data_IF_243966507374
#
_entry.id   IF_243966507374
#
_cell.length_a   1.000
_cell.length_b   1.000
_cell.length_c   1.000
_cell.angle_alpha   90.00
_cell.angle_beta   90.00
_cell.angle_gamma   90.00
#
_symmetry.space_group_name_H-M   'P 1'
#
loop_
_entity.id
_entity.type
_entity.pdbx_description
1 polymer ?
#
# COMPACT_ATOMS: atom_id res chain seq x y z
N UNK A 1 23.67 -1.80 35.28
CA UNK A 1 22.74 -1.51 34.20
C UNK A 1 21.23 -1.65 35.03
N UNK A 2 20.78 -2.38 35.77
CA UNK A 2 19.83 -3.15 36.10
C UNK A 2 19.29 -1.72 36.71
N UNK A 3 19.58 -1.29 37.90
CA UNK A 3 19.51 -0.28 39.10
C UNK A 3 19.10 1.22 37.39
N UNK A 4 19.89 1.33 36.67
CA UNK A 4 19.66 2.48 35.59
C UNK A 4 18.40 2.49 34.70
N UNK A 5 18.21 0.90 34.62
CA UNK A 5 16.96 0.42 33.86
C UNK A 5 15.78 1.29 34.99
N UNK A 6 15.30 0.44 35.88
CA UNK A 6 14.48 0.89 36.75
C UNK A 6 14.52 2.49 37.80
N UNK A 7 15.49 3.37 37.17
CA UNK A 7 16.03 4.44 37.21
C UNK A 7 14.78 5.45 35.90
N UNK A 8 15.32 5.15 35.22
CA UNK A 8 14.92 5.11 33.78
C UNK A 8 13.07 4.96 33.26
N UNK A 9 13.13 3.81 34.18
CA UNK A 9 11.03 3.71 33.84
C UNK A 9 10.20 4.46 34.81
N UNK A 10 11.32 4.66 35.72
CA UNK A 10 10.27 5.32 37.35
C UNK A 10 9.72 7.11 36.43
N UNK A 11 11.33 7.40 35.59
CA UNK A 11 11.70 9.18 34.84
C UNK A 11 10.77 9.02 33.94
N UNK A 12 10.62 7.85 33.13
CA UNK A 12 9.34 7.65 32.21
C UNK A 12 7.61 7.93 32.57
N UNK A 13 7.47 7.16 33.31
CA UNK A 13 6.23 7.47 34.36
C UNK A 13 6.02 8.38 34.99
N UNK A 14 7.23 9.34 36.06
CA UNK A 14 6.63 10.38 36.60
C UNK A 14 6.40 11.73 35.26
N UNK A 15 7.26 11.57 33.98
CA UNK A 15 6.37 12.41 33.05
C UNK A 15 5.44 11.88 32.14
N UNK A 16 4.17 10.68 32.72
CA UNK A 16 3.02 10.16 31.98
C UNK A 16 3.96 9.95 30.87
N UNK A 17 4.97 9.36 30.28
CA UNK A 17 5.43 8.54 28.78
C UNK A 17 5.18 7.25 29.25
N UNK A 18 4.69 6.42 28.35
CA UNK A 18 4.33 5.08 28.30
C UNK A 18 5.58 4.61 27.41
N UNK A 19 6.33 3.49 27.88
CA UNK A 19 7.50 2.60 27.58
C UNK A 19 7.21 1.53 27.57
N UNK A 20 7.45 0.70 26.41
CA UNK A 20 7.51 -0.35 25.76
C UNK A 20 9.07 -1.58 26.40
N UNK A 21 8.43 -2.31 27.40
CA UNK A 21 9.44 -2.89 28.44
C UNK A 21 9.53 -4.57 27.79
N UNK A 22 10.59 -4.64 26.92
CA UNK A 22 10.81 -6.35 26.52
C UNK A 22 10.52 -7.65 27.89
N UNK A 23 9.35 -8.59 27.62
CA UNK A 23 9.65 -9.55 28.39
C UNK A 23 10.96 -9.80 29.53
N UNK A 24 11.88 -9.91 28.55
CA UNK A 24 13.47 -10.14 29.22
C UNK A 24 14.47 -9.11 28.50
N UNK A 25 14.30 -7.66 29.42
CA UNK A 25 14.72 -6.46 29.34
C UNK A 25 16.68 -6.45 29.44
N UNK A 26 17.18 -7.37 29.86
CA UNK A 26 18.05 -7.85 30.37
C UNK A 26 19.20 -8.80 29.90
N UNK A 27 20.28 -8.70 28.80
CA UNK A 27 20.88 -9.60 28.78
C UNK A 27 22.58 -9.77 28.15
N UNK A 28 23.08 -10.28 27.56
CA UNK A 28 24.39 -10.06 27.10
C UNK A 28 23.98 -9.08 25.91
N UNK A 29 25.45 -8.28 25.92
CA UNK A 29 25.33 -7.10 24.34
C UNK A 29 24.61 -7.87 23.37
N UNK A 30 25.10 -8.74 22.74
CA UNK A 30 24.48 -9.51 21.74
C UNK A 30 22.90 -9.53 21.13
N UNK A 31 22.51 -9.93 23.23
CA UNK A 31 21.00 -10.21 23.13
C UNK A 31 20.53 -8.82 22.91
N UNK A 32 20.91 -7.88 23.89
CA UNK A 32 20.03 -6.43 23.58
C UNK A 32 20.08 -5.99 22.38
N UNK A 33 21.46 -6.07 21.43
CA UNK A 33 21.71 -5.46 20.02
C UNK A 33 20.44 -6.25 18.96
N UNK A 34 20.44 -7.22 19.51
CA UNK A 34 19.27 -8.11 18.84
C UNK A 34 17.59 -7.58 19.41
N UNK A 35 17.23 -7.38 20.09
CA UNK A 35 16.04 -6.45 20.92
C UNK A 35 15.85 -5.19 20.37
N UNK A 36 16.84 -4.44 19.97
CA UNK A 36 17.20 -3.16 19.37
C UNK A 36 16.88 -3.17 18.15
N UNK A 37 17.25 -4.46 17.46
CA UNK A 37 17.09 -4.78 15.51
C UNK A 37 15.95 -5.13 15.88
N UNK A 38 15.02 -5.73 16.36
CA UNK A 38 13.82 -6.33 16.24
C UNK A 38 12.75 -5.60 16.34
N UNK A 39 13.03 -4.53 17.98
CA UNK A 39 12.06 -3.24 17.55
C UNK A 39 12.51 -2.02 16.56
N UNK A 40 13.33 -2.01 15.74
CA UNK A 40 13.62 -0.82 14.32
C UNK A 40 12.79 -0.80 13.58
N UNK A 41 11.97 -2.06 12.75
CA UNK A 41 10.76 -2.26 12.32
C UNK A 41 9.68 -1.72 12.85
N UNK A 42 9.44 -2.19 14.06
CA UNK A 42 8.44 -1.71 14.89
C UNK A 42 8.13 -0.21 14.84
N UNK A 43 8.99 0.51 15.58
CA UNK A 43 9.80 2.00 15.39
C UNK A 43 8.96 2.80 14.49
N UNK A 44 9.65 2.30 13.13
CA UNK A 44 9.35 2.95 11.68
C UNK A 44 8.39 2.58 11.66
N UNK A 45 7.58 1.45 11.63
CA UNK A 45 5.97 1.53 11.11
C UNK A 45 4.91 2.85 12.20
N UNK A 46 5.78 2.95 13.78
CA UNK A 46 4.56 3.64 13.89
C UNK A 46 5.19 5.39 13.99
N UNK A 47 6.26 5.94 13.23
CA UNK A 47 6.42 7.03 13.03
C UNK A 47 5.70 7.29 11.73
N UNK A 48 5.90 6.14 11.31
CA UNK A 48 5.14 6.23 9.47
C UNK A 48 3.94 6.52 9.59
N UNK A 49 3.21 5.98 10.50
CA UNK A 49 1.58 5.94 10.46
C UNK A 49 1.14 7.33 11.16
N UNK A 50 2.21 7.90 11.86
CA UNK A 50 1.81 9.05 12.84
C UNK A 50 1.92 10.33 11.61
N UNK A 51 2.97 9.86 10.49
CA UNK A 51 2.76 11.02 9.10
C UNK A 51 2.34 10.49 8.00
N UNK A 52 0.99 9.94 8.04
CA UNK A 52 0.65 9.10 6.92
C UNK A 52 -0.80 10.19 6.56
N UNK A 53 -0.56 10.38 5.48
CA UNK A 53 -2.26 10.97 5.00
C UNK A 53 -2.68 10.10 4.04
N UNK A 54 -3.96 9.87 4.28
CA UNK A 54 -4.96 8.15 3.16
C UNK A 54 -5.68 9.63 2.47
N UNK A 55 -5.26 9.71 1.38
CA UNK A 55 -6.06 10.70 0.27
C UNK A 55 -7.25 9.42 0.12
N UNK A 56 -8.88 9.65 -0.25
CA UNK A 56 -9.60 8.40 -0.72
C UNK A 56 -10.63 9.59 -2.59
N UNK A 57 -10.78 9.01 -2.76
CA UNK A 57 -11.78 9.45 -3.91
C UNK A 57 -12.88 8.35 -4.44
N UNK A 58 -13.52 8.41 -3.28
CA UNK A 58 -15.08 7.36 -3.43
C UNK A 58 -16.55 8.50 -3.21
N UNK A 59 -17.13 7.98 -2.95
CA UNK A 59 -17.25 6.76 -1.50
C UNK A 59 -17.14 5.06 -2.43
N UNK A 60 -17.05 4.04 -1.08
CA UNK A 60 -16.53 2.61 -2.28
C UNK A 60 -17.62 2.27 -2.91
N UNK A 61 -17.42 1.50 -3.50
CA UNK A 61 -18.08 1.13 -4.64
C UNK A 61 -19.50 0.23 -4.23
N UNK A 62 -20.79 0.65 -4.62
CA UNK A 62 -22.29 0.21 -4.39
C UNK A 62 -22.37 -0.28 -2.84
N UNK A 63 -22.79 -1.53 -2.76
CA UNK A 63 -22.70 -2.07 -1.81
C UNK A 63 -21.25 -3.02 -1.37
N UNK A 64 -20.25 -2.58 -1.68
CA UNK A 64 -19.09 -3.30 -1.48
C UNK A 64 -18.67 -2.89 0.14
N UNK A 65 -19.45 -3.54 0.88
CA UNK A 65 -19.62 -3.24 2.60
C UNK A 65 -17.98 -3.71 3.13
N UNK A 66 -17.73 -4.78 2.50
CA UNK A 66 -15.84 -4.90 3.13
C UNK A 66 -14.81 -4.12 2.92
N UNK A 67 -15.04 -2.84 2.51
CA UNK A 67 -14.39 -1.76 2.74
C UNK A 67 -15.10 -0.36 3.35
N UNK A 68 -16.07 -0.71 4.10
CA UNK A 68 -16.49 0.04 4.80
C UNK A 68 -15.82 0.40 6.41
N UNK A 69 -14.91 1.55 6.01
CA UNK A 69 -14.29 1.67 7.18
C UNK A 69 -14.58 3.04 8.59
N UNK A 70 -14.87 2.67 9.67
CA UNK A 70 -14.99 3.49 10.60
C UNK A 70 -13.46 4.28 10.63
N UNK A 71 -13.04 5.31 10.40
CA UNK A 71 -11.97 5.98 10.35
C UNK A 71 -11.79 7.25 11.30
N UNK A 72 -12.96 7.32 12.54
CA UNK A 72 -12.80 8.27 13.65
C UNK A 72 -11.76 7.61 14.07
N UNK A 73 -11.38 5.81 14.46
CA UNK A 73 -10.18 5.63 15.30
C UNK A 73 -9.01 5.63 14.76
N UNK A 74 -8.89 5.87 13.14
CA UNK A 74 -7.60 6.30 13.03
C UNK A 74 -6.90 7.87 13.07
N UNK A 75 -7.75 8.54 13.46
CA UNK A 75 -6.93 10.12 13.89
C UNK A 75 -6.09 9.58 15.30
N UNK A 76 -7.09 8.91 15.83
CA UNK A 76 -6.12 8.13 17.29
C UNK A 76 -4.89 7.92 16.64
N UNK A 77 -4.50 6.98 15.97
CA UNK A 77 -3.51 6.67 15.76
C UNK A 77 -2.95 7.82 14.64
N UNK A 78 -2.98 8.55 14.53
CA UNK A 78 -2.31 9.50 14.03
C UNK A 78 -2.75 10.04 12.64
N UNK A 79 -3.44 9.09 12.24
CA UNK A 79 -3.45 8.99 10.38
C UNK A 79 -4.24 10.17 9.77
N UNK A 80 -4.46 11.06 8.96
CA UNK A 80 -5.08 12.03 8.46
C UNK A 80 -5.75 11.42 7.42
N UNK A 81 -7.32 11.22 7.28
CA UNK A 81 -7.82 11.22 6.11
C UNK A 81 -8.54 12.41 5.22
N UNK A 82 -8.11 12.47 4.44
CA UNK A 82 -9.25 13.53 3.09
C UNK A 82 -9.74 12.50 2.42
N UNK A 83 -10.87 12.55 2.39
CA UNK A 83 -12.51 12.84 1.46
C UNK A 83 -12.38 13.50 0.65
N UNK A 84 -12.43 12.50 -0.82
CA UNK A 84 -12.85 13.46 -2.06
C UNK A 84 -13.53 12.62 -3.24
N UNK A 85 -14.18 13.30 -3.66
CA UNK A 85 -14.94 12.70 -5.02
C UNK A 85 -14.43 11.69 -6.11
N UNK A 86 -15.01 11.05 -6.72
CA UNK A 86 -14.37 10.74 -8.58
C UNK A 86 -14.00 11.80 -9.25
N UNK A 87 -15.53 12.82 -8.41
CA UNK A 87 -15.79 14.13 -10.27
C UNK A 87 -14.57 14.67 -9.59
N UNK A 88 -13.70 15.36 -8.35
CA UNK A 88 -12.68 15.67 -8.12
C UNK A 88 -11.45 15.50 -8.80
N UNK A 89 -11.12 13.70 -8.45
CA UNK A 89 -10.81 13.23 -9.64
C UNK A 89 -10.15 13.12 -10.96
N UNK A 90 -11.66 13.32 -11.34
CA UNK A 90 -11.73 13.50 -12.64
C UNK A 90 -11.21 14.84 -13.13
N UNK A 91 -11.85 16.13 -12.71
CA UNK A 91 -11.46 17.55 -12.95
C UNK A 91 -10.29 17.53 -12.73
N UNK A 92 -9.21 17.10 -11.68
CA UNK A 92 -7.68 17.19 -11.87
C UNK A 92 -7.13 16.23 -12.96
N UNK A 93 -8.04 15.19 -13.35
CA UNK A 93 -6.86 14.25 -14.66
C UNK A 93 -7.11 15.33 -15.90
N UNK A 94 -8.28 15.99 -15.96
CA UNK A 94 -8.43 16.71 -17.29
C UNK A 94 -7.30 18.03 -17.26
N UNK A 95 -7.59 18.44 -16.22
CA UNK A 95 -6.04 19.00 -16.15
C UNK A 95 -4.88 19.26 -16.41
N UNK A 96 -4.43 17.74 -16.22
CA UNK A 96 -3.31 17.49 -16.52
C UNK A 96 -3.46 16.70 -18.08
N UNK A 97 -4.09 16.84 -18.83
CA UNK A 97 -4.08 17.14 -20.18
C UNK A 97 -3.37 17.57 -21.31
N UNK A 98 -2.38 16.87 -22.00
CA UNK A 98 -1.26 17.34 -22.88
C UNK A 98 -0.05 18.10 -21.62
N UNK A 99 0.07 17.74 -20.47
CA UNK A 99 0.82 17.69 -19.33
C UNK A 99 2.65 17.29 -20.04
N UNK A 100 3.12 18.11 -20.21
CA UNK A 100 4.59 17.79 -20.90
C UNK A 100 5.57 16.65 -20.12
N UNK A 101 5.46 16.38 -19.18
CA UNK A 101 5.69 14.99 -18.48
C UNK A 101 5.02 13.35 -19.03
N UNK A 102 4.35 13.34 -19.21
CA UNK A 102 3.07 12.45 -19.87
C UNK A 102 4.63 11.63 -20.94
N UNK A 103 5.65 11.76 -22.18
CA UNK A 103 6.20 11.54 -22.98
C UNK A 103 7.16 10.56 -21.65
N UNK A 104 7.64 11.06 -21.07
CA UNK A 104 8.96 10.37 -20.31
C UNK A 104 8.08 8.97 -18.97
N UNK A 105 6.74 9.43 -18.77
CA UNK A 105 6.20 8.51 -17.94
C UNK A 105 5.99 7.32 -19.30
N UNK A 106 5.33 7.22 -20.07
CA UNK A 106 5.19 6.48 -21.00
C UNK A 106 6.71 5.78 -21.67
N UNK A 107 7.65 6.79 -21.02
CA UNK A 107 8.84 5.81 -21.70
C UNK A 107 9.26 5.03 -20.51
N UNK A 108 8.89 5.00 -19.50
CA UNK A 108 8.98 3.89 -18.19
C UNK A 108 8.17 3.15 -18.72
N UNK A 109 6.81 3.42 -18.46
CA UNK A 109 6.10 2.33 -18.77
C UNK A 109 6.32 1.19 -19.71
N UNK A 110 7.17 2.05 -20.90
CA UNK A 110 7.67 0.85 -21.96
C UNK A 110 8.23 -0.01 -21.80
N UNK A 111 9.32 0.24 -21.10
CA UNK A 111 10.73 -0.78 -20.37
C UNK A 111 10.29 -0.98 -19.45
N UNK A 112 9.07 -0.96 -18.67
CA UNK A 112 8.61 -1.85 -17.66
C UNK A 112 7.72 -2.79 -18.37
N UNK A 113 7.48 -2.84 -19.21
CA UNK A 113 6.06 -3.55 -19.91
C UNK A 113 7.08 -4.42 -20.77
N UNK A 114 7.63 -4.20 -21.45
CA UNK A 114 8.87 -4.76 -22.19
C UNK A 114 8.46 -4.84 -24.00
N UNK A 115 9.00 -5.30 -24.88
CA UNK A 115 8.91 -5.06 -26.26
C UNK A 115 7.35 -6.62 -26.75
N UNK A 116 6.58 -5.41 -27.37
CA UNK A 116 5.16 -5.87 -28.04
C UNK A 116 4.04 -5.87 -27.10
N UNK A 117 4.42 -5.21 -25.46
CA UNK A 117 3.41 -5.13 -24.48
C UNK A 117 2.54 -3.61 -24.60
N UNK A 118 3.50 -3.18 -25.16
CA UNK A 118 3.06 -1.75 -25.02
C UNK A 118 2.21 -0.99 -25.73
N UNK A 119 1.17 -0.31 -25.23
CA UNK A 119 -0.04 0.42 -26.41
C UNK A 119 -0.37 1.80 -25.94
N UNK A 120 0.33 2.40 -26.98
CA UNK A 120 0.58 4.17 -27.20
C UNK A 120 -0.51 4.67 -26.02
N UNK A 121 -1.52 4.86 -27.02
CA UNK A 121 -2.87 5.72 -26.61
C UNK A 121 -3.82 5.33 -24.94
N UNK A 122 -3.23 4.16 -24.51
CA UNK A 122 -3.67 3.45 -23.68
C UNK A 122 -2.46 4.17 -22.21
N UNK A 123 -1.38 3.89 -22.63
CA UNK A 123 -0.30 4.69 -21.98
C UNK A 123 0.09 6.13 -21.82
N UNK A 124 -0.72 6.57 -22.81
CA UNK A 124 -0.87 8.44 -22.72
C UNK A 124 -1.52 8.37 -21.35
N UNK A 125 -3.30 8.04 -21.45
CA UNK A 125 -4.09 8.31 -20.64
C UNK A 125 -3.56 7.34 -19.03
N UNK A 126 -2.96 6.45 -18.97
CA UNK A 126 -2.53 6.03 -17.83
C UNK A 126 -1.35 6.97 -17.23
N UNK A 127 -0.47 7.60 -17.79
CA UNK A 127 0.58 8.29 -17.74
C UNK A 127 0.17 9.77 -16.91
N UNK A 128 -0.99 10.44 -17.57
CA UNK A 128 -1.71 11.22 -17.14
C UNK A 128 -2.26 10.99 -15.77
N UNK A 129 -3.24 9.81 -15.58
CA UNK A 129 -3.53 10.13 -14.17
C UNK A 129 -2.34 9.30 -13.20
N UNK A 130 -1.15 8.78 -13.25
CA UNK A 130 -0.06 8.53 -12.66
C UNK A 130 -0.05 10.34 -12.22
N UNK A 131 0.13 10.74 -13.45
CA UNK A 131 0.82 12.41 -12.58
C UNK A 131 -0.47 12.73 -11.81
N UNK A 132 -1.47 12.70 -12.11
CA UNK A 132 -2.50 13.53 -11.40
C UNK A 132 -2.43 13.26 -9.85
N UNK A 133 -2.54 11.82 -9.92
CA UNK A 133 -2.39 11.20 -8.35
C UNK A 133 -0.73 11.49 -7.69
N UNK A 134 0.10 11.75 -8.66
CA UNK A 134 1.58 12.46 -7.84
C UNK A 134 1.81 13.71 -7.52
N UNK A 135 1.13 15.12 -8.31
CA UNK A 135 1.16 15.93 -7.74
C UNK A 135 -0.47 16.29 -7.05
N UNK A 136 -1.21 15.36 -6.79
CA UNK A 136 -2.20 15.13 -5.78
C UNK A 136 -2.00 15.55 -4.33
N UNK A 137 -0.74 13.94 -4.65
CA UNK A 137 -0.12 14.05 -3.36
C UNK A 137 0.75 14.96 -2.60
N UNK A 138 1.10 15.50 -3.76
CA UNK A 138 2.36 16.66 -3.26
C UNK A 138 1.42 18.00 -2.96
N UNK A 139 0.49 18.22 -3.34
CA UNK A 139 -0.49 19.59 -3.24
C UNK A 139 -1.09 18.98 -1.80
N UNK A 140 -1.28 17.92 -1.29
CA UNK A 140 -2.46 17.70 -0.33
C UNK A 140 -1.89 16.84 0.72
N UNK A 141 -0.40 16.47 0.92
CA UNK A 141 0.12 15.92 1.67
C UNK A 141 0.07 17.08 2.96
N UNK A 142 -0.01 18.45 2.95
CA UNK A 142 -0.33 19.22 4.19
C UNK A 142 1.38 19.04 5.20
N UNK A 143 0.96 18.62 6.05
CA UNK A 143 1.94 18.59 7.22
C UNK A 143 2.86 17.44 7.23
N UNK A 144 1.81 16.47 6.52
CA UNK A 144 1.85 14.90 6.49
C UNK A 144 3.42 14.39 5.52
N UNK A 145 4.42 13.74 6.03
CA UNK A 145 5.05 13.21 5.03
C UNK A 145 5.36 12.26 4.19
N UNK A 146 4.19 11.48 3.96
CA UNK A 146 3.59 10.22 3.59
C UNK A 146 2.66 10.42 3.07
N UNK A 147 1.91 10.00 1.89
CA UNK A 147 0.67 10.11 1.86
C UNK A 147 0.29 8.27 1.29
N UNK A 148 -0.66 7.68 1.39
CA UNK A 148 -1.28 6.72 0.50
C UNK A 148 -2.67 7.17 -0.02
N UNK A 149 -3.28 6.35 -1.04
CA UNK A 149 -4.21 6.62 -1.54
C UNK A 149 -5.31 5.32 -1.18
N UNK A 150 -6.51 5.42 -1.45
CA UNK A 150 -8.05 4.19 -1.62
C UNK A 150 -8.86 4.93 -3.17
N UNK A 151 -8.60 4.49 -3.86
CA UNK A 151 -9.59 4.58 -5.52
C UNK A 151 -10.75 4.25 -5.61
N UNK A 152 -11.16 4.64 -6.27
CA UNK A 152 -12.64 4.25 -6.58
C UNK A 152 -12.36 3.52 -7.94
N UNK A 153 -11.87 1.85 -8.07
CA UNK A 153 -11.57 1.54 -9.31
C UNK A 153 -12.97 1.14 -10.25
N UNK A 154 -13.79 1.41 -9.95
CA UNK A 154 -15.11 1.02 -10.51
C UNK A 154 -16.19 1.34 -9.22
N UNK A 155 -18.14 1.17 -10.07
CA UNK A 155 -17.93 1.20 -11.65
C UNK A 155 -18.18 2.10 -13.19
N UNK A 156 -18.07 3.75 -11.99
CA UNK A 156 -17.77 4.31 -13.59
C UNK A 156 -16.54 4.98 -13.96
N UNK A 157 -15.47 4.50 -13.27
CA UNK A 157 -13.68 4.69 -13.61
C UNK A 157 -13.39 4.15 -15.11
N UNK A 158 -13.98 3.00 -15.67
CA UNK A 158 -13.66 2.49 -16.92
C UNK A 158 -14.07 3.38 -17.44
N UNK A 159 -15.06 3.96 -17.73
CA UNK A 159 -16.17 4.46 -18.89
C UNK A 159 -16.08 5.89 -18.92
N UNK A 160 -15.42 6.72 -17.48
CA UNK A 160 -14.69 8.34 -17.78
C UNK A 160 -13.08 8.33 -18.14
N UNK A 161 -12.32 7.20 -17.46
CA UNK A 161 -10.95 7.68 -18.05
C UNK A 161 -10.65 6.55 -19.17
N UNK A 162 -11.65 5.77 -19.56
CA UNK A 162 -11.39 4.67 -20.74
C UNK A 162 -10.23 3.61 -20.61
N UNK A 163 -9.73 3.51 -19.63
CA UNK A 163 -8.89 2.08 -18.64
C UNK A 163 -9.60 2.25 -17.35
N UNK A 164 -8.79 0.78 -16.67
CA UNK A 164 -8.83 0.85 -15.68
C UNK A 164 -7.24 0.84 -14.76
N UNK A 165 -7.54 1.49 -13.48
CA UNK A 165 -6.46 2.11 -12.75
C UNK A 165 -5.34 1.35 -12.06
N UNK A 166 -5.65 -0.12 -11.99
CA UNK A 166 -4.51 -1.71 -11.93
C UNK A 166 -3.29 -1.66 -11.85
N UNK A 167 -2.98 -0.77 -12.91
CA UNK A 167 -1.59 -0.98 -13.95
C UNK A 167 -1.54 0.49 -12.95
N UNK A 168 -1.22 1.41 -13.15
CA UNK A 168 -1.07 3.29 -12.56
C UNK A 168 -1.02 3.00 -11.33
N UNK A 169 -1.92 2.63 -10.09
CA UNK A 169 -1.91 1.94 -8.75
C UNK A 169 -0.83 0.87 -8.75
N UNK A 170 -0.60 -0.01 -8.91
CA UNK A 170 0.39 -1.08 -9.05
C UNK A 170 2.25 -0.63 -9.35
N UNK A 171 1.96 0.37 -9.73
CA UNK A 171 3.45 1.38 -10.00
C UNK A 171 4.04 2.03 -8.90
N UNK A 172 2.46 2.89 -8.56
CA UNK A 172 2.78 3.48 -7.16
C UNK A 172 2.89 2.94 -6.05
N UNK A 173 2.11 1.56 -5.83
CA UNK A 173 2.44 0.71 -4.84
C UNK A 173 4.43 0.28 -4.89
N UNK A 174 4.79 -0.03 -5.97
CA UNK A 174 6.50 -0.44 -6.34
C UNK A 174 6.95 0.69 -6.60
N UNK A 175 6.43 2.54 -5.85
CA UNK A 175 7.08 3.25 -5.44
C UNK A 175 6.92 3.94 -4.14
N UNK A 176 6.42 3.00 -3.19
CA UNK A 176 6.38 3.10 -1.81
C UNK A 176 5.25 4.23 -1.35
N UNK A 177 4.67 4.55 -2.87
CA UNK A 177 2.86 5.16 -2.34
C UNK A 177 1.83 4.06 -2.33
N UNK A 178 1.21 3.52 -1.67
CA UNK A 178 0.24 2.55 -1.63
C UNK A 178 -0.85 3.06 -2.20
N UNK A 179 -1.78 2.25 -3.12
CA UNK A 179 -3.22 3.12 -4.01
C UNK A 179 -3.72 1.47 -3.47
N UNK A 180 -4.89 1.74 -2.65
CA UNK A 180 -5.54 0.30 -2.20
C UNK A 180 -6.94 0.68 -3.14
N UNK A 181 -7.60 -0.73 -3.73
CA UNK A 181 -8.68 -0.31 -4.66
C UNK A 181 -9.75 -0.26 -3.74
N UNK A 182 -11.18 -0.19 -4.31
CA UNK A 182 -12.76 0.06 -3.42
C UNK A 182 -12.40 0.73 -2.66
N UNK A 183 -11.86 1.81 -2.46
CA UNK A 183 -11.66 2.94 -1.34
C UNK A 183 -11.70 2.30 0.11
N UNK A 184 -10.94 0.90 -0.13
CA UNK A 184 -10.32 0.46 0.86
C UNK A 184 -9.32 1.22 1.95
N UNK A 185 -9.69 2.09 2.60
CA UNK A 185 -9.06 3.04 3.87
C UNK A 185 -8.16 1.90 4.69
N UNK A 186 -8.64 0.74 5.05
CA UNK A 186 -7.70 -0.46 5.85
C UNK A 186 -6.70 -0.41 5.07
N UNK A 187 -7.29 -0.99 4.09
CA UNK A 187 -5.83 -1.37 3.18
C UNK A 187 -4.94 -0.69 3.26
N UNK A 188 -5.31 0.53 2.42
CA UNK A 188 -3.99 1.23 1.89
C UNK A 188 -3.15 1.92 3.13
N UNK A 189 -3.88 1.58 4.97
CA UNK A 189 -3.10 1.15 6.19
C UNK A 189 -2.12 0.34 6.18
N UNK A 190 -2.60 -0.78 6.00
CA UNK A 190 -1.97 -2.06 6.07
C UNK A 190 -1.10 -2.04 5.09
N UNK A 191 -1.32 -1.75 3.94
CA UNK A 191 0.00 -1.57 2.70
C UNK A 191 0.65 -0.72 3.24
N UNK A 192 0.53 0.41 3.74
CA UNK A 192 1.60 1.62 4.19
C UNK A 192 2.36 0.74 5.31
N UNK A 193 2.04 -0.04 6.71
CA UNK A 193 1.93 -0.45 7.74
C UNK A 193 3.47 -1.78 7.05
N UNK A 194 3.10 -2.71 6.20
CA UNK A 194 3.97 -3.65 5.93
C UNK A 194 5.15 -2.91 4.50
N UNK A 195 4.74 -1.30 4.41
CA UNK A 195 5.84 -1.25 3.68
C UNK A 195 7.14 -0.24 4.63
N UNK A 196 6.80 0.26 5.93
CA UNK A 196 7.22 0.88 6.75
C UNK A 196 7.96 -0.69 7.45
N UNK A 197 7.76 -2.10 7.82
CA UNK A 197 7.99 -2.45 8.57
C UNK A 197 9.20 -3.79 7.41
N UNK A 198 8.85 -3.82 6.16
CA UNK A 198 9.51 -4.54 5.22
C UNK A 198 10.61 -3.46 4.16
N UNK A 199 10.84 -2.44 4.29
CA UNK A 199 11.32 -1.55 3.61
C UNK A 199 11.36 -1.91 2.15
N UNK A 200 10.28 -2.54 1.75
CA UNK A 200 9.95 -3.14 0.61
C UNK A 200 8.58 -3.23 0.11
N UNK A 201 7.83 -3.03 -1.23
CA UNK A 201 6.83 -2.92 -1.75
C UNK A 201 6.26 -4.53 -0.96
N UNK A 202 4.88 -3.90 -1.06
CA UNK A 202 3.80 -5.10 -0.27
C UNK A 202 2.67 -5.30 -1.39
N UNK A 203 2.29 -6.39 -1.25
CA UNK A 203 0.86 -6.73 -1.63
C UNK A 203 -0.23 -6.88 -0.96
N UNK A 204 -1.49 -6.57 -0.56
CA UNK A 204 -2.73 -6.86 0.11
C UNK A 204 -2.94 -7.68 -1.17
N UNK A 205 -3.95 -8.78 0.07
CA UNK A 205 -4.41 -10.08 -1.31
C UNK A 205 -5.95 -10.31 -0.62
N UNK A 206 -6.60 -10.71 -1.06
CA UNK A 206 -7.91 -10.97 -0.73
C UNK A 206 -7.42 -13.20 -0.11
N UNK A 207 -7.94 -12.92 0.52
CA UNK A 207 -7.59 -14.60 1.04
C UNK A 207 -9.50 -15.58 0.34
N UNK A 208 -9.05 -15.70 -0.55
CA UNK A 208 -10.18 -16.39 -1.14
C UNK A 208 -10.83 -17.91 -0.82
N UNK A 209 -9.73 -18.70 -0.71
CA UNK A 209 -10.16 -20.17 -0.08
C UNK A 209 -8.80 -20.88 0.35
N UNK A 210 -8.82 -22.04 0.20
CA UNK A 210 -7.91 -23.14 0.64
C UNK A 210 -7.61 -23.44 -0.67
N UNK A 211 -5.82 -24.00 -1.19
CA UNK A 211 -5.13 -24.31 -2.35
C UNK A 211 -6.29 -25.93 -3.12
N UNK A 212 -6.69 -25.66 -4.31
CA UNK A 212 -7.50 -26.91 -4.95
C UNK A 212 -6.81 -27.86 -5.00
N UNK A 213 -7.25 -28.74 -4.40
CA UNK A 213 -6.52 -30.34 -3.65
C UNK A 213 -5.50 -30.50 -4.93
N UNK A 214 -5.63 -30.36 -6.34
CA UNK A 214 -5.00 -30.90 -7.34
C UNK A 214 -3.66 -29.89 -7.40
N UNK A 215 -3.62 -29.03 -7.17
CA UNK A 215 -2.71 -27.45 -7.35
C UNK A 215 -1.53 -27.81 -5.97
N UNK A 216 -2.47 -28.62 -5.26
CA UNK A 216 -1.57 -28.44 -3.56
C UNK A 216 -0.19 -30.18 -3.75
N UNK A 217 -1.38 -31.29 -5.04
CA UNK A 217 -0.79 -32.38 -5.00
C UNK A 217 0.16 -32.14 -6.12
N UNK A 218 0.13 -31.22 -7.17
CA UNK A 218 0.79 -30.78 -8.40
C UNK A 218 2.46 -29.87 -7.60
N UNK A 219 1.96 -28.85 -6.78
CA UNK A 219 3.45 -27.73 -6.85
C UNK A 219 3.49 -27.60 -5.54
N UNK A 220 2.66 -28.24 -4.10
CA UNK A 220 3.19 -28.24 -3.12
C UNK A 220 3.51 -29.39 -2.13
N UNK A 221 2.99 -30.51 -2.55
CA UNK A 221 3.14 -31.18 -1.66
C UNK A 221 4.50 -32.32 -2.14
N UNK A 222 5.40 -32.31 -1.49
CA UNK A 222 6.86 -32.74 -1.74
C UNK A 222 7.83 -31.70 -1.99
N UNK A 223 7.61 -30.95 -2.42
CA UNK A 223 8.12 -30.11 -2.27
C UNK A 223 8.15 -28.95 -1.28
N UNK A 224 7.31 -28.66 -0.65
CA UNK A 224 7.44 -27.75 0.83
C UNK A 224 6.52 -28.53 1.93
N UNK A 225 6.97 -28.05 3.29
CA UNK A 225 6.70 -29.00 4.66
C UNK A 225 5.18 -28.08 4.80
N UNK A 226 4.35 -28.02 3.87
CA UNK A 226 3.35 -27.92 4.46
C UNK A 226 1.94 -28.60 3.90
N UNK A 227 0.73 -28.34 4.85
CA UNK A 227 -0.60 -29.16 4.68
C UNK A 227 -1.80 -28.53 3.81
N UNK A 228 -2.62 -29.32 3.18
CA UNK A 228 -3.25 -28.20 2.36
C UNK A 228 -4.10 -27.59 3.43
N UNK A 229 -4.07 -27.76 4.58
CA UNK A 229 -4.61 -27.31 5.50
C UNK A 229 -3.94 -25.50 6.00
N UNK A 230 -2.51 -25.53 5.73
CA UNK A 230 -1.69 -24.38 6.01
C UNK A 230 -1.31 -23.50 4.65
N UNK A 231 -2.49 -23.62 3.53
CA UNK A 231 -2.41 -23.01 2.60
C UNK A 231 -3.39 -22.24 1.99
N UNK A 232 -3.26 -21.19 1.02
CA UNK A 232 -4.60 -20.05 0.76
C UNK A 232 -4.74 -19.93 -0.46
N UNK A 233 -5.14 -19.45 -1.45
CA UNK A 233 -5.29 -18.72 -2.31
C UNK A 233 -5.41 -17.08 -1.80
N UNK A 234 -4.24 -16.14 -2.63
CA UNK A 234 -4.56 -14.81 -2.55
C UNK A 234 -4.85 -14.06 -3.55
N UNK A 235 -5.35 -13.20 -3.72
CA UNK A 235 -6.13 -12.48 -5.26
C UNK A 235 -6.34 -11.03 -5.30
N UNK A 236 -5.47 -10.15 -5.69
CA UNK A 236 -6.11 -9.08 -5.60
C UNK A 236 -5.75 -8.32 -7.09
N UNK A 237 -6.59 -7.66 -7.47
CA UNK A 237 -6.55 -7.26 -8.95
C UNK A 237 -5.52 -5.51 -9.20
N UNK A 238 -5.92 -4.86 -8.07
CA UNK A 238 -5.36 -3.46 -8.01
C UNK A 238 -3.86 -3.70 -7.26
N UNK A 239 -3.81 -3.92 -5.87
CA UNK A 239 -2.63 -3.82 -5.10
C UNK A 239 -1.53 -4.41 -4.91
N UNK A 240 -1.61 -5.46 -5.88
CA UNK A 240 -0.07 -6.36 -6.61
C UNK A 240 0.90 -5.16 -6.71
N UNK A 241 1.80 -4.82 -6.21
CA UNK A 241 2.59 -3.60 -7.05
C UNK A 241 3.32 -4.35 -8.28
N UNK A 242 3.68 -3.63 -9.50
CA UNK A 242 4.50 -4.24 -10.77
C UNK A 242 5.45 -4.71 -10.40
N UNK A 243 6.36 -4.57 -9.52
CA UNK A 243 7.57 -4.72 -9.24
C UNK A 243 7.52 -5.92 -8.72
N UNK A 244 6.69 -6.80 -7.86
CA UNK A 244 6.68 -7.85 -7.71
C UNK A 244 5.68 -9.14 -8.61
N UNK A 245 6.13 -8.60 -9.84
CA UNK A 245 4.71 -9.25 -10.96
C UNK A 245 6.17 -9.22 -12.09
N UNK A 246 6.00 -10.79 -12.48
CA UNK A 246 6.39 -11.19 -13.23
C UNK A 246 6.09 -11.01 -14.59
N UNK A 247 5.38 -11.94 -15.28
CA UNK A 247 5.12 -11.59 -17.33
C UNK A 247 3.42 -10.93 -16.80
N UNK A 248 2.78 -11.24 -15.59
CA UNK A 248 1.11 -11.22 -15.57
C UNK A 248 0.95 -9.66 -15.41
N UNK A 249 2.05 -8.47 -15.18
CA UNK A 249 1.60 -7.27 -15.53
C UNK A 249 1.00 -6.69 -16.50
N UNK A 250 1.36 -7.14 -17.73
CA UNK A 250 0.87 -7.26 -19.04
C UNK A 250 -0.45 -6.93 -18.63
N UNK A 251 -0.93 -8.00 -18.24
CA UNK A 251 -2.44 -8.22 -18.04
C UNK A 251 -3.43 -6.93 -17.15
N UNK A 252 -2.60 -6.54 -16.06
CA UNK A 252 -3.24 -5.06 -15.64
C UNK A 252 -3.06 -4.10 -16.28
N UNK A 253 -1.86 -4.33 -17.30
CA UNK A 253 -1.85 -2.74 -18.13
C UNK A 253 -2.96 -3.01 -19.21
N UNK A 254 -3.58 -3.89 -19.44
CA UNK A 254 -4.40 -4.36 -20.89
C UNK A 254 -5.96 -4.09 -20.71
N UNK A 255 -6.15 -4.48 -18.77
CA UNK A 255 -7.33 -3.83 -18.10
C UNK A 255 -8.33 -2.91 -18.28
#
# INVERSE_FOLDING_TARGET
>A
AYCGMLNCSYNLKMRHLEAYIPEYPVGRADDIAKMIADFVPVARAVIGVRNLKIITFGPRPQDFFACNAPIKGLYELGVEIEENSELDLLVAYKEHENDPRIPDVCADMAKEMGEGRYYADLSERMAQFELTLLDWAEAHKGARKYVAFADKCWPAFPSQFGFEPCYVNSRLASRGIPVSCEVDIYGALSEYIGLCISQDAVTLLDINNSVPQYIYDEDIKGRYDYKLTDTFMGFHCGNTPACKMCESRAVKYQL
#
